data_IF_015658353255
#
_entry.id   IF_015658353255
#
_cell.length_a   1.000
_cell.length_b   1.000
_cell.length_c   1.000
_cell.angle_alpha   90.00
_cell.angle_beta   90.00
_cell.angle_gamma   90.00
#
_symmetry.space_group_name_H-M   'P 1'
#
loop_
_entity.id
_entity.type
_entity.pdbx_description
1 polymer ?
#
# COMPACT_ATOMS: atom_id res chain seq x y z
N UNK A 1 9.00 8.70 8.44
CA UNK A 1 9.76 9.36 8.91
C UNK A 1 8.91 11.08 8.70
N UNK A 2 8.89 11.25 7.20
CA UNK A 2 8.14 12.67 6.66
C UNK A 2 6.50 12.85 7.04
N UNK A 3 5.90 12.43 7.49
CA UNK A 3 4.32 12.51 7.45
C UNK A 3 3.87 13.59 7.84
N UNK A 4 4.65 14.33 8.81
CA UNK A 4 3.75 15.15 10.03
C UNK A 4 3.25 14.92 10.90
N UNK A 5 3.17 13.91 11.11
CA UNK A 5 2.04 13.68 12.00
C UNK A 5 2.22 13.42 13.86
N UNK A 6 3.39 14.79 13.95
CA UNK A 6 3.18 15.21 15.47
C UNK A 6 1.98 16.23 15.98
N UNK A 7 2.60 16.42 17.67
CA UNK A 7 1.80 17.17 17.88
C UNK A 7 1.06 18.62 17.44
N UNK A 8 -0.20 19.16 17.43
CA UNK A 8 -0.82 20.48 17.35
C UNK A 8 -0.98 21.14 18.65
N UNK A 9 -0.92 21.91 19.06
CA UNK A 9 -1.07 22.56 20.57
C UNK A 9 -2.18 24.12 19.88
N UNK A 10 -3.23 24.21 20.47
CA UNK A 10 -4.34 24.78 20.14
C UNK A 10 -4.39 25.86 21.67
N UNK A 11 -4.30 27.48 21.42
CA UNK A 11 -4.19 28.16 23.26
C UNK A 11 -4.93 29.41 22.30
N UNK A 12 -6.73 29.48 23.10
CA UNK A 12 -7.27 30.06 22.53
C UNK A 12 -7.41 30.79 21.38
N UNK A 13 -7.56 29.86 19.95
CA UNK A 13 -7.10 30.08 18.91
C UNK A 13 -8.65 31.08 17.96
N UNK A 14 -9.29 31.72 17.55
CA UNK A 14 -10.30 32.15 17.18
C UNK A 14 -11.12 31.39 15.95
N UNK A 15 -12.17 30.78 16.13
CA UNK A 15 -12.56 30.07 14.74
C UNK A 15 -13.81 30.77 14.68
N UNK A 16 -13.64 31.09 12.92
CA UNK A 16 -15.20 31.91 12.98
C UNK A 16 -16.21 30.74 12.72
N UNK A 17 -17.79 31.18 13.15
CA UNK A 17 -18.54 30.62 12.99
C UNK A 17 -18.67 29.77 11.01
N UNK A 18 -18.55 30.34 10.16
CA UNK A 18 -18.06 29.91 9.05
C UNK A 18 -17.09 28.67 8.63
N UNK A 19 -16.31 28.51 9.63
CA UNK A 19 -15.09 27.55 9.45
C UNK A 19 -15.92 26.29 10.40
N UNK A 20 -17.20 26.36 10.66
CA UNK A 20 -17.38 25.56 11.74
C UNK A 20 -18.40 24.18 10.88
N UNK A 21 -18.10 23.11 10.34
CA UNK A 21 -18.59 22.23 9.66
C UNK A 21 -19.39 21.33 9.95
N UNK A 22 -20.71 21.21 10.20
CA UNK A 22 -21.45 19.89 11.03
C UNK A 22 -20.87 18.81 10.58
N UNK A 23 -20.87 17.43 11.68
CA UNK A 23 -20.40 16.68 10.82
C UNK A 23 -21.32 15.18 9.53
N UNK A 24 -22.55 15.66 10.17
CA UNK A 24 -23.55 14.98 9.11
C UNK A 24 -23.44 15.40 7.93
N UNK A 25 -23.22 16.76 7.70
CA UNK A 25 -23.09 17.21 6.03
C UNK A 25 -21.65 16.75 5.71
N UNK A 26 -20.94 15.86 6.13
CA UNK A 26 -19.76 14.89 5.67
C UNK A 26 -20.11 14.16 4.71
N UNK A 27 -19.14 13.73 3.65
CA UNK A 27 -19.46 12.24 3.04
C UNK A 27 -19.64 10.99 4.09
N UNK A 28 -20.64 10.38 3.58
CA UNK A 28 -20.94 9.13 4.24
C UNK A 28 -19.67 7.74 3.54
N UNK A 29 -19.41 8.23 3.06
CA UNK A 29 -18.52 6.76 2.42
C UNK A 29 -17.00 7.50 2.67
N UNK A 30 -16.78 8.54 3.78
CA UNK A 30 -15.05 9.29 3.94
C UNK A 30 -13.96 8.27 4.34
N UNK A 31 -14.91 7.42 5.56
CA UNK A 31 -14.06 6.10 5.88
C UNK A 31 -13.36 5.08 4.96
N UNK A 32 -14.40 4.52 4.34
CA UNK A 32 -13.55 3.83 2.88
C UNK A 32 -12.96 4.74 1.74
N UNK A 33 -13.24 5.88 2.00
CA UNK A 33 -12.06 6.82 0.74
C UNK A 33 -10.64 6.89 1.53
N UNK A 34 -10.86 7.32 2.60
CA UNK A 34 -9.39 7.45 3.55
C UNK A 34 -8.39 6.20 3.76
N UNK A 35 -9.44 4.76 3.70
CA UNK A 35 -8.86 3.52 3.96
C UNK A 35 -8.41 3.39 2.39
N UNK A 36 -9.05 3.82 1.04
CA UNK A 36 -8.69 3.43 -0.47
C UNK A 36 -7.44 3.68 -0.48
N UNK A 37 -6.77 5.19 -0.18
CA UNK A 37 -6.34 6.18 0.01
C UNK A 37 -4.38 5.79 0.84
N UNK A 38 -5.02 5.10 1.70
CA UNK A 38 -4.10 4.27 2.71
C UNK A 38 -3.57 2.94 2.21
N UNK A 39 -4.46 2.17 1.46
CA UNK A 39 -4.29 1.20 0.64
C UNK A 39 -3.13 1.39 -0.67
N UNK A 40 -3.93 2.40 -1.44
CA UNK A 40 -2.49 3.17 -2.41
C UNK A 40 -1.21 3.68 -2.07
N UNK A 41 -1.17 3.91 -1.01
CA UNK A 41 -0.11 3.91 -0.20
C UNK A 41 0.72 2.83 -0.22
N UNK A 42 0.34 1.52 0.39
CA UNK A 42 1.04 0.70 0.67
C UNK A 42 1.28 -0.09 -0.75
N UNK A 43 -0.02 -0.26 -1.97
CA UNK A 43 0.30 -1.02 -2.75
C UNK A 43 1.52 0.10 -3.88
N UNK A 44 1.98 1.42 -3.65
CA UNK A 44 2.62 1.74 -4.08
C UNK A 44 4.11 1.87 -3.39
N UNK A 45 4.36 1.38 -1.74
CA UNK A 45 5.30 0.55 -0.92
C UNK A 45 5.77 -0.61 -1.97
N UNK A 46 4.99 -1.51 -2.00
CA UNK A 46 4.57 -2.81 -3.05
C UNK A 46 5.70 -2.99 -4.18
N UNK A 47 5.10 -1.86 -4.98
CA UNK A 47 5.91 -1.78 -6.15
C UNK A 47 7.38 -0.90 -6.12
N UNK A 48 7.73 -0.37 -4.87
CA UNK A 48 8.67 0.18 -4.94
C UNK A 48 10.07 -1.47 -4.60
N UNK A 49 9.57 -1.78 -3.77
CA UNK A 49 9.97 -3.04 -3.24
C UNK A 49 10.15 -4.07 -4.44
N UNK A 50 9.04 -4.34 -5.65
CA UNK A 50 9.66 -4.91 -6.19
C UNK A 50 10.68 -4.59 -7.11
N UNK A 51 10.45 -3.45 -7.55
CA UNK A 51 11.82 -2.32 -8.35
C UNK A 51 12.89 -3.06 -7.51
N UNK A 52 12.76 -2.36 -6.65
CA UNK A 52 14.26 -2.12 -5.90
C UNK A 52 14.98 -3.95 -5.73
N UNK A 53 14.25 -4.69 -5.50
CA UNK A 53 15.01 -6.06 -5.59
C UNK A 53 14.92 -6.52 -7.08
N UNK A 54 14.23 -6.48 -7.94
CA UNK A 54 14.82 -6.40 -9.48
C UNK A 54 16.03 -5.60 -9.56
N UNK A 55 16.20 -4.53 -9.65
CA UNK A 55 17.54 -3.73 -9.86
C UNK A 55 18.63 -4.45 -8.70
N UNK A 56 18.37 -4.61 -7.97
CA UNK A 56 19.82 -5.35 -7.07
C UNK A 56 19.78 -6.76 -7.39
N UNK A 57 19.14 -7.33 -7.66
CA UNK A 57 19.24 -8.46 -8.08
C UNK A 57 19.92 -8.86 -9.62
N UNK A 58 19.76 -7.90 -10.47
CA UNK A 58 20.32 -7.63 -11.82
C UNK A 58 21.81 -7.12 -11.85
N UNK A 59 22.13 -6.23 -10.42
CA UNK A 59 23.65 -5.50 -10.54
C UNK A 59 24.19 -6.44 -9.99
N UNK A 60 24.09 -6.99 -9.49
CA UNK A 60 24.93 -8.40 -8.25
C UNK A 60 25.62 -8.71 -9.13
N UNK A 61 26.78 -8.75 -9.01
CA UNK A 61 28.16 -9.44 -9.51
C UNK A 61 28.50 -10.47 -8.96
N UNK A 62 28.68 -10.27 -7.39
CA UNK A 62 28.58 -11.63 -6.47
C UNK A 62 27.92 -13.17 -6.22
N UNK A 63 28.15 -13.57 -6.52
CA UNK A 63 27.43 -14.77 -6.97
C UNK A 63 27.66 -15.99 -5.59
N UNK A 64 27.13 -16.86 -5.37
CA UNK A 64 27.20 -18.04 -4.32
C UNK A 64 28.47 -18.98 -4.80
N UNK A 65 29.10 -19.54 -3.93
CA UNK A 65 29.73 -20.71 -4.39
C UNK A 65 29.53 -22.16 -4.69
N UNK A 66 28.37 -21.97 -4.35
CA UNK A 66 27.02 -22.98 -4.03
C UNK A 66 26.03 -22.81 -5.33
N UNK A 67 25.73 -21.40 -5.90
CA UNK A 67 24.46 -21.38 -6.43
C UNK A 67 24.22 -21.85 -7.49
N UNK A 68 22.95 -21.82 -8.30
CA UNK A 68 22.54 -22.71 -9.06
C UNK A 68 22.74 -22.05 -10.62
N UNK A 69 23.49 -21.10 -10.89
CA UNK A 69 23.62 -20.50 -11.94
C UNK A 69 25.62 -19.36 -12.18
N UNK A 70 26.00 -19.28 -13.20
CA UNK A 70 26.71 -17.95 -13.40
C UNK A 70 26.67 -16.79 -12.77
N UNK A 71 25.35 -16.47 -12.60
CA UNK A 71 24.90 -15.04 -11.86
C UNK A 71 23.95 -14.70 -11.31
N UNK A 72 23.38 -14.41 -10.01
CA UNK A 72 22.62 -13.91 -9.56
C UNK A 72 21.05 -14.50 -9.89
N UNK A 73 21.07 -12.94 -11.37
CA UNK A 73 20.03 -13.00 -12.08
C UNK A 73 19.60 -14.03 -12.68
N UNK A 74 20.06 -14.75 -12.69
CA UNK A 74 19.85 -16.56 -13.11
C UNK A 74 19.51 -18.16 -12.05
N UNK A 75 19.99 -17.15 -11.17
CA UNK A 75 19.77 -18.23 -9.87
C UNK A 75 17.90 -18.58 -9.99
N UNK A 76 18.04 -20.23 -9.92
CA UNK A 76 16.24 -20.43 -10.24
C UNK A 76 15.60 -19.69 -8.73
N UNK A 77 16.61 -20.35 -7.46
CA UNK A 77 15.72 -19.76 -6.36
C UNK A 77 15.82 -18.24 -6.02
N UNK A 78 16.88 -17.45 -6.47
CA UNK A 78 16.42 -15.62 -6.06
C UNK A 78 15.06 -15.37 -7.40
N UNK A 79 14.78 -15.94 -8.39
CA UNK A 79 13.92 -15.63 -9.04
C UNK A 79 12.72 -16.06 -8.86
N UNK A 80 12.54 -17.64 -8.13
CA UNK A 80 11.73 -17.77 -7.44
C UNK A 80 11.30 -16.58 -6.07
N UNK A 81 11.66 -16.65 -5.35
CA UNK A 81 11.53 -14.89 -5.02
C UNK A 81 11.59 -13.92 -5.20
N UNK A 82 12.01 -13.24 -6.41
CA UNK A 82 11.56 -12.08 -7.06
C UNK A 82 10.00 -12.41 -7.53
N UNK A 83 10.11 -13.41 -8.32
CA UNK A 83 8.28 -13.81 -8.86
C UNK A 83 7.54 -13.96 -7.73
N UNK A 84 7.68 -14.38 -6.70
CA UNK A 84 6.83 -14.67 -5.56
C UNK A 84 6.50 -12.93 -5.14
N UNK A 85 7.27 -12.06 -4.40
CA UNK A 85 7.23 -10.62 -4.95
C UNK A 85 6.34 -9.98 -5.58
N UNK A 86 6.89 -9.59 -6.89
CA UNK A 86 5.73 -9.71 -8.03
C UNK A 86 4.40 -10.27 -8.21
N UNK A 87 3.79 -11.29 -8.22
CA UNK A 87 3.05 -11.84 -7.74
C UNK A 87 2.09 -11.02 -6.26
N UNK A 88 2.93 -11.09 -5.47
CA UNK A 88 1.76 -10.46 -3.90
C UNK A 88 1.96 -9.10 -4.23
N UNK A 89 2.80 -8.16 -5.19
CA UNK A 89 2.75 -7.13 -5.62
C UNK A 89 0.96 -6.92 -6.06
N UNK A 90 1.09 -7.65 -7.39
CA UNK A 90 0.49 -7.30 -8.10
C UNK A 90 -1.49 -7.69 -7.91
N UNK A 91 -1.15 -8.85 -6.92
CA UNK A 91 -2.56 -9.12 -6.09
C UNK A 91 -2.80 -7.51 -4.90
N UNK A 92 -1.99 -7.20 -4.25
CA UNK A 92 -2.04 -6.12 -3.92
C UNK A 92 -2.15 -4.78 -4.77
N UNK A 93 -1.87 -4.43 -5.85
CA UNK A 93 -2.52 -3.29 -6.83
C UNK A 93 -4.26 -4.25 -7.41
N UNK A 94 -4.24 -5.25 -8.03
CA UNK A 94 -5.47 -5.59 -7.71
C UNK A 94 -6.73 -4.90 -7.36
N UNK A 95 -6.31 -5.44 -5.39
CA UNK A 95 -7.30 -5.26 -4.53
C UNK A 95 -7.52 -4.07 -4.24
N UNK A 96 -6.47 -3.21 -4.44
CA UNK A 96 -6.36 -1.92 -3.94
C UNK A 96 -7.66 -0.85 -5.48
N UNK A 97 -7.18 -1.44 -6.73
CA UNK A 97 -8.20 -1.06 -7.45
C UNK A 97 -9.57 -1.18 -7.82
N UNK A 98 -9.73 -2.86 -7.10
CA UNK A 98 -10.76 -3.23 -7.16
C UNK A 98 -11.88 -2.25 -6.47
N UNK A 99 -11.24 -2.05 -4.99
CA UNK A 99 -12.24 -0.89 -3.98
C UNK A 99 -12.25 0.74 -4.49
N UNK A 100 -11.53 0.48 -5.47
CA UNK A 100 -11.95 2.16 -6.01
C UNK A 100 -13.83 1.76 -6.46
N UNK A 101 -14.04 0.91 -7.29
CA UNK A 101 -15.19 0.87 -7.96
C UNK A 101 -16.33 0.82 -6.84
N UNK A 102 -16.87 0.23 -5.99
CA UNK A 102 -17.62 0.39 -5.31
C UNK A 102 -17.85 1.94 -4.55
N UNK A 103 -16.01 2.50 -4.15
CA UNK A 103 -15.89 3.67 -3.67
C UNK A 103 -16.77 4.69 -4.77
N UNK A 104 -16.31 4.93 -6.16
CA UNK A 104 -16.72 5.51 -6.99
C UNK A 104 -18.76 5.65 -7.42
N UNK A 105 -18.68 4.25 -6.94
CA UNK A 105 -20.48 4.42 -6.51
C UNK A 105 -21.01 5.09 -5.77
N UNK A 106 -19.96 4.65 -4.42
CA UNK A 106 -20.98 5.85 -3.25
C UNK A 106 -20.67 7.18 -3.39
N UNK A 107 -19.48 8.14 -4.16
CA UNK A 107 -19.49 9.08 -4.56
C UNK A 107 -20.46 9.24 -5.28
N UNK A 108 -21.00 8.92 -6.47
CA UNK A 108 -22.04 9.23 -7.41
C UNK A 108 -23.52 8.90 -6.62
N UNK A 109 -23.83 8.17 -5.75
CA UNK A 109 -24.93 8.01 -4.90
C UNK A 109 -25.45 9.05 -3.70
N UNK A 110 -24.35 9.65 -3.75
CA UNK A 110 -24.73 10.81 -2.68
C UNK A 110 -25.05 11.99 -3.50
N UNK A 111 -24.90 12.01 -4.42
CA UNK A 111 -25.69 13.71 -5.51
C UNK A 111 -26.91 12.88 -5.86
N UNK A 112 -27.03 11.82 -5.66
CA UNK A 112 -28.42 11.40 -6.03
C UNK A 112 -29.67 11.39 -5.37
N UNK A 113 -30.93 11.42 -5.31
CA UNK A 113 -31.75 11.43 -4.61
C UNK A 113 -32.16 10.14 -4.18
N UNK A 114 -32.36 9.60 -3.85
CA UNK A 114 -32.22 7.89 -3.22
C UNK A 114 -31.25 7.82 -1.89
N UNK A 115 -32.38 7.64 -0.80
CA UNK A 115 -31.49 7.52 0.52
C UNK A 115 -30.56 5.97 0.77
N UNK A 116 -31.85 4.64 0.17
CA UNK A 116 -31.66 3.81 0.12
C UNK A 116 -30.10 3.19 -1.04
N UNK A 117 -30.09 4.05 -2.08
CA UNK A 117 -29.41 3.33 -2.76
C UNK A 117 -27.85 4.10 -2.54
N UNK A 118 -28.08 5.40 -1.52
CA UNK A 118 -26.96 6.00 -1.29
C UNK A 118 -26.27 4.83 -0.18
N UNK A 119 -27.43 4.46 0.36
CA UNK A 119 -26.58 3.97 1.94
C UNK A 119 -26.18 2.19 1.49
N UNK A 120 -26.60 1.61 0.73
CA UNK A 120 -26.03 0.69 -0.29
C UNK A 120 -24.44 0.44 -0.87
N UNK A 121 -24.56 1.23 -1.91
CA UNK A 121 -23.46 2.13 -1.99
C UNK A 121 -22.10 2.23 -1.01
N UNK A 122 -22.60 3.09 0.09
CA UNK A 122 -21.47 2.98 1.09
C UNK A 122 -21.05 2.03 1.70
N UNK A 123 -22.04 0.97 2.14
CA UNK A 123 -21.83 -0.60 2.56
C UNK A 123 -21.00 -1.27 1.91
N UNK A 124 -21.32 -1.32 0.69
CA UNK A 124 -20.32 -1.63 -0.11
C UNK A 124 -18.78 -1.33 -0.61
N UNK A 125 -18.92 0.24 -0.28
CA UNK A 125 -17.36 0.64 -0.27
C UNK A 125 -16.58 0.10 0.82
N UNK A 126 -17.53 0.47 2.08
CA UNK A 126 -16.71 0.19 3.30
C UNK A 126 -16.59 -1.21 3.41
N UNK A 127 -17.11 -2.19 3.31
CA UNK A 127 -16.70 -3.70 2.80
C UNK A 127 -15.70 -4.44 2.10
N UNK A 128 -15.99 -3.41 0.68
CA UNK A 128 -14.62 -3.60 -0.15
C UNK A 128 -12.89 -3.57 -0.21
N UNK A 129 -12.99 -2.29 0.82
CA UNK A 129 -12.12 -1.58 1.32
C UNK A 129 -11.46 -2.43 2.37
N UNK A 130 -12.35 -2.70 3.87
CA UNK A 130 -11.93 -3.51 4.71
C UNK A 130 -11.34 -5.01 4.26
N UNK A 131 -11.83 -5.93 2.80
CA UNK A 131 -11.17 -6.89 2.72
C UNK A 131 -9.68 -6.65 1.93
N UNK A 132 -9.70 -5.30 1.06
CA UNK A 132 -8.76 -4.84 0.39
C UNK A 132 -7.57 -4.82 1.51
N UNK A 133 -8.01 -4.31 2.70
CA UNK A 133 -7.11 -4.07 3.93
C UNK A 133 -6.08 -4.83 4.52
N UNK A 134 -7.11 -6.21 5.05
CA UNK A 134 -6.68 -6.96 5.51
C UNK A 134 -5.33 -7.64 4.56
N UNK A 135 -6.07 -7.85 3.50
CA UNK A 135 -4.86 -8.86 2.15
C UNK A 135 -3.79 -7.48 2.11
N UNK A 136 -4.34 -6.74 1.56
CA UNK A 136 -2.77 -5.48 0.78
C UNK A 136 -1.64 -5.51 2.14
N UNK A 137 -2.16 -5.38 3.34
CA UNK A 137 -1.36 -4.82 4.47
C UNK A 137 -0.22 -6.36 4.86
N UNK A 138 -0.75 -7.49 4.43
CA UNK A 138 -0.16 -8.63 5.03
C UNK A 138 0.45 -8.98 3.85
N UNK A 139 0.36 -8.76 2.50
CA UNK A 139 1.21 -8.75 0.97
C UNK A 139 2.42 -7.77 1.09
N UNK A 140 1.93 -6.53 1.37
CA UNK A 140 2.98 -5.62 1.33
C UNK A 140 4.11 -5.97 2.18
N UNK A 141 3.41 -5.56 3.47
CA UNK A 141 4.60 -6.55 4.88
C UNK A 141 5.59 -7.49 4.41
N UNK A 142 4.92 -8.50 4.42
CA UNK A 142 5.40 -9.82 3.37
C UNK A 142 6.58 -9.59 2.39
N UNK A 143 6.09 -8.87 1.26
CA UNK A 143 7.48 -8.87 0.29
C UNK A 143 8.41 -7.76 0.89
N UNK A 144 8.00 -6.78 1.77
CA UNK A 144 9.32 -6.06 2.53
C UNK A 144 10.04 -6.79 3.60
N UNK A 145 9.24 -7.92 3.65
CA UNK A 145 10.50 -8.89 4.51
C UNK A 145 11.57 -10.17 3.47
N UNK A 146 10.40 -10.38 3.17
CA UNK A 146 11.05 -11.67 2.05
C UNK A 146 12.35 -10.95 1.13
N UNK A 147 12.21 -9.83 0.53
CA UNK A 147 13.33 -8.95 -0.45
C UNK A 147 14.88 -9.57 0.34
N UNK A 148 14.71 -9.70 1.02
CA UNK A 148 16.25 -9.84 1.80
C UNK A 148 16.44 -11.49 2.00
N UNK A 149 16.02 -12.59 1.36
CA UNK A 149 15.83 -13.68 1.00
C UNK A 149 16.72 -14.13 -0.26
N UNK A 150 16.49 -12.89 -1.37
CA UNK A 150 17.22 -12.88 -2.01
C UNK A 150 18.57 -12.12 -2.47
N UNK A 151 18.60 -11.00 -0.99
CA UNK A 151 19.83 -10.38 -1.35
C UNK A 151 20.80 -10.68 0.06
N UNK A 152 20.05 -11.32 0.74
CA UNK A 152 21.27 -12.12 1.82
C UNK A 152 22.10 -10.86 2.34
N UNK A 153 23.25 -10.99 3.02
CA UNK A 153 23.94 -9.70 4.29
C UNK A 153 24.37 -8.74 3.24
N UNK A 154 24.37 -8.29 1.69
CA UNK A 154 24.51 -7.31 1.45
C UNK A 154 23.26 -6.54 1.32
N UNK A 155 21.93 -6.97 1.57
CA UNK A 155 21.04 -6.39 0.74
C UNK A 155 20.40 -4.89 2.59
N UNK A 156 21.13 -5.68 3.54
CA UNK A 156 21.36 -4.74 4.92
C UNK A 156 21.53 -3.83 5.03
N UNK A 157 22.69 -3.23 3.55
CA UNK A 157 23.90 -1.78 4.12
C UNK A 157 22.74 -0.95 4.45
N UNK A 158 23.42 0.08 5.15
CA UNK A 158 22.85 1.39 5.04
C UNK A 158 22.64 2.23 3.95
N UNK A 159 23.54 2.00 3.09
CA UNK A 159 23.78 2.58 1.80
C UNK A 159 22.13 2.24 1.01
N UNK A 160 21.19 1.13 0.95
CA UNK A 160 20.66 0.54 0.39
C UNK A 160 19.27 1.70 1.31
N UNK A 161 19.28 1.21 2.40
CA UNK A 161 17.97 1.32 3.24
C UNK A 161 17.24 0.89 2.43
N UNK A 162 17.11 -0.60 2.33
CA UNK A 162 16.26 -0.93 1.80
C UNK A 162 15.10 -1.26 2.96
N UNK A 163 15.50 -1.74 4.19
CA UNK A 163 14.56 -1.44 5.51
C UNK A 163 13.20 -0.36 5.29
N UNK A 164 13.66 0.76 4.70
CA UNK A 164 12.52 1.46 4.92
C UNK A 164 11.24 1.20 4.19
N UNK A 165 11.16 0.34 3.01
CA UNK A 165 9.56 -0.48 2.59
C UNK A 165 8.94 -1.09 4.04
N UNK A 166 10.23 -1.45 4.93
CA UNK A 166 8.96 -2.48 5.59
C UNK A 166 9.13 -1.23 7.60
N UNK A 167 9.55 -0.43 7.78
CA UNK A 167 9.19 0.75 8.59
C UNK A 167 8.03 1.55 8.16
#
# INVERSE_FOLDING_TARGET
RTTGSGTSVYDNVPVPANHVIPFEERFKYQTAFYQLVLLAVLAGIGRAVERDIAQEVRDRKRIFSHGNAGSVSQDSQVQQVVGQIAAQVYAAEAATLRSAEPLQRAYVARFGNNPQQEKDANIAAEIETAKAQVIVSELVLRSATELFNALGASGVSVNKALDRHWR
#
